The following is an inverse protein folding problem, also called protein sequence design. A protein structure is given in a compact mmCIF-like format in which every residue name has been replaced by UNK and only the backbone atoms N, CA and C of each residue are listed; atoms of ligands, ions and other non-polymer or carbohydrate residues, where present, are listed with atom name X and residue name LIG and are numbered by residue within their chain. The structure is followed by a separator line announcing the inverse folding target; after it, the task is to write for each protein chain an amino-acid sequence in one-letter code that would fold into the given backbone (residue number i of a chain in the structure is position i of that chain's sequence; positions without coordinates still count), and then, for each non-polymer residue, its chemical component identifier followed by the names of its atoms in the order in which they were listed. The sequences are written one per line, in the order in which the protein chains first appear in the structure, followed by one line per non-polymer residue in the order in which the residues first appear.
data_IF_278022348756
#
_entry.id   IF_278022348756
#
_cell.length_a   1.000
_cell.length_b   1.000
_cell.length_c   1.000
_cell.angle_alpha   90.00
_cell.angle_beta   90.00
_cell.angle_gamma   90.00
#
_symmetry.space_group_name_H-M   'P 1'
#
loop_
_entity.id
_entity.type
_entity.pdbx_description
1 polymer ?
#
# COMPACT_ATOMS: atom_id res chain seq x y z
N UNK A 1 6.91 -12.96 -0.68
CA UNK A 1 7.42 -11.62 -0.97
C UNK A 1 6.94 -11.70 -2.37
N UNK A 2 5.43 -10.14 -2.53
CA UNK A 2 4.62 -10.57 -3.89
C UNK A 2 5.52 -8.98 -4.26
N UNK A 3 6.12 -7.74 -3.68
CA UNK A 3 6.03 -6.66 -3.91
C UNK A 3 7.56 -6.19 -2.84
N UNK A 4 8.30 -5.21 -3.29
CA UNK A 4 9.36 -4.93 -2.14
C UNK A 4 9.32 -2.47 -3.08
N UNK A 5 9.75 -2.07 -1.97
CA UNK A 5 9.98 -0.66 -2.42
C UNK A 5 11.00 -0.63 -1.60
N UNK A 6 11.39 0.60 -1.96
CA UNK A 6 12.20 1.50 -0.67
C UNK A 6 11.82 3.23 -0.50
N UNK A 7 11.79 3.53 0.68
CA UNK A 7 11.45 5.09 0.76
C UNK A 7 12.69 5.96 0.46
N UNK A 8 12.01 7.08 1.20
CA UNK A 8 13.50 8.13 0.87
C UNK A 8 14.07 8.27 2.27
N UNK A 9 13.97 7.40 3.19
CA UNK A 9 14.60 7.38 4.30
C UNK A 9 15.46 5.94 4.63
N UNK A 10 15.47 5.56 3.00
CA UNK A 10 16.17 3.89 3.08
C UNK A 10 15.49 3.21 3.76
N UNK A 11 14.22 2.88 4.38
CA UNK A 11 13.38 1.69 4.58
C UNK A 11 12.70 0.81 3.80
N UNK A 12 13.15 -0.31 3.15
CA UNK A 12 12.68 -1.31 2.89
C UNK A 12 11.61 -1.46 2.93
N UNK A 13 10.57 -1.23 2.34
CA UNK A 13 8.40 -1.99 2.53
C UNK A 13 8.61 -3.00 1.78
N UNK A 14 8.12 -4.30 2.27
CA UNK A 14 7.80 -5.66 1.66
C UNK A 14 6.50 -5.56 2.18
N UNK A 15 5.61 -6.35 1.28
CA UNK A 15 4.48 -6.98 1.01
C UNK A 15 4.50 -8.47 1.33
N UNK A 16 3.54 -9.02 2.10
CA UNK A 16 3.73 -10.53 2.20
C UNK A 16 2.29 -10.52 1.69
N UNK A 17 2.07 -12.18 1.82
CA UNK A 17 0.83 -13.17 1.15
C UNK A 17 0.36 -13.49 2.23
N UNK A 18 -0.32 -12.90 3.01
CA UNK A 18 -1.45 -13.20 4.62
C UNK A 18 -0.85 -12.59 5.53
N UNK A 19 0.49 -12.26 5.44
CA UNK A 19 1.52 -11.65 6.73
C UNK A 19 1.38 -10.18 6.79
N UNK A 20 0.74 -9.04 5.69
CA UNK A 20 0.73 -7.76 6.05
C UNK A 20 1.78 -6.95 5.44
N UNK A 21 2.44 -6.01 5.87
CA UNK A 21 3.58 -5.71 5.48
C UNK A 21 4.79 -5.07 6.61
N UNK A 22 6.16 -5.71 6.04
CA UNK A 22 7.19 -5.49 6.65
C UNK A 22 7.93 -4.04 6.30
N UNK A 23 8.70 -3.88 7.25
CA UNK A 23 9.35 -2.62 7.04
C UNK A 23 10.75 -2.56 7.71
N UNK A 24 11.59 -2.62 7.52
CA UNK A 24 13.00 -2.84 7.94
C UNK A 24 13.73 -1.45 7.69
N UNK A 25 14.13 -1.18 8.88
CA UNK A 25 14.95 0.04 9.05
C UNK A 25 16.66 -0.10 8.78
N UNK A 26 17.22 0.72 8.46
CA UNK A 26 18.44 0.90 7.90
C UNK A 26 19.25 0.51 9.19
N UNK A 27 18.90 0.64 10.48
CA UNK A 27 19.40 0.14 11.86
C UNK A 27 19.17 -1.47 12.29
N UNK A 28 18.74 -2.20 11.02
CA UNK A 28 18.14 -3.77 11.21
C UNK A 28 17.37 -4.16 12.08
N UNK A 29 16.59 -3.02 12.28
CA UNK A 29 15.31 -3.08 13.30
C UNK A 29 14.04 -3.93 11.98
N UNK A 30 13.55 -4.63 12.19
CA UNK A 30 12.17 -5.17 11.77
C UNK A 30 10.53 -4.59 11.98
N UNK A 31 9.76 -4.07 11.63
CA UNK A 31 8.37 -3.48 11.97
C UNK A 31 7.42 -4.43 11.12
N UNK A 32 6.73 -4.98 11.61
CA UNK A 32 5.41 -5.13 11.49
C UNK A 32 4.11 -4.61 11.18
N UNK A 33 3.40 -4.49 10.53
CA UNK A 33 2.01 -4.19 9.77
C UNK A 33 1.17 -4.74 9.69
N UNK A 34 0.06 -5.56 10.43
CA UNK A 34 -0.78 -6.20 10.10
C UNK A 34 -2.46 -5.89 10.55
N UNK A 35 -3.25 -6.48 10.06
CA UNK A 35 -4.69 -5.68 10.02
C UNK A 35 -5.49 -5.73 11.53
N UNK A 36 -4.50 -6.30 12.36
CA UNK A 36 -4.74 -6.52 14.05
C UNK A 36 -4.04 -5.40 14.94
N UNK A 37 -2.53 -5.50 14.36
CA UNK A 37 -1.75 -4.33 14.70
C UNK A 37 -1.82 -2.89 13.98
N UNK A 38 -2.55 -2.63 13.15
CA UNK A 38 -2.60 -1.50 12.39
C UNK A 38 -3.21 -1.06 11.54
N UNK A 39 -3.66 0.19 11.06
CA UNK A 39 -5.12 0.59 9.85
C UNK A 39 -4.74 -0.16 8.59
N UNK A 40 -3.58 -1.50 8.34
CA UNK A 40 -3.62 -2.09 7.65
C UNK A 40 -5.41 -2.89 6.73
N UNK A 41 -6.42 -2.62 5.66
CA UNK A 41 -7.37 -3.44 6.07
C UNK A 41 -7.43 -4.81 5.33
N UNK A 42 -6.16 -5.52 5.09
CA UNK A 42 -6.07 -6.64 4.97
C UNK A 42 -4.68 -7.31 5.21
N UNK A 43 -4.37 -8.50 5.41
CA UNK A 43 -2.96 -8.95 5.41
C UNK A 43 -2.63 -10.19 4.33
N UNK A 44 -3.31 -9.77 3.20
CA UNK A 44 -2.98 -10.37 2.00
C UNK A 44 -2.40 -8.86 1.02
N UNK A 45 -1.10 -9.14 0.94
CA UNK A 45 -0.60 -7.70 0.35
C UNK A 45 -0.45 -7.60 -1.02
N UNK A 46 -0.25 -6.98 -2.01
CA UNK A 46 -0.42 -7.10 -3.21
C UNK A 46 0.66 -6.77 -3.97
N UNK A 47 0.83 -4.91 -3.31
CA UNK A 47 1.65 -3.90 -4.17
C UNK A 47 1.98 -2.63 -2.95
N UNK A 48 3.01 -2.24 -2.99
CA UNK A 48 3.30 -1.43 -2.09
C UNK A 48 4.18 -0.02 -2.75
N UNK A 49 4.25 0.89 -3.24
CA UNK A 49 4.10 2.37 -3.71
C UNK A 49 5.00 3.32 -3.14
N UNK A 50 5.90 3.56 -2.71
CA UNK A 50 6.18 5.36 -2.22
C UNK A 50 6.24 6.06 -3.11
N UNK A 51 5.40 7.58 -2.50
CA UNK A 51 4.94 8.50 -3.14
C UNK A 51 5.83 9.91 -2.96
N UNK A 52 5.89 11.02 -3.71
CA UNK A 52 6.76 12.14 -3.18
C UNK A 52 6.84 12.51 -2.23
N UNK A 53 5.44 12.10 -1.65
CA UNK A 53 5.57 12.99 0.06
C UNK A 53 5.80 11.85 0.68
N UNK A 54 7.10 10.75 0.46
CA UNK A 54 6.84 9.95 1.23
C UNK A 54 5.64 9.35 2.36
N UNK A 55 4.72 9.01 1.62
CA UNK A 55 3.74 7.95 1.95
C UNK A 55 3.99 6.61 1.01
N UNK A 56 3.20 5.60 2.18
CA UNK A 56 3.38 4.11 1.56
C UNK A 56 2.12 3.74 1.43
N UNK A 57 2.12 3.47 -0.18
CA UNK A 57 0.62 3.17 -0.65
C UNK A 57 0.43 1.63 -0.71
N UNK A 58 -0.42 1.04 0.03
CA UNK A 58 -0.35 -0.30 -0.01
C UNK A 58 -1.91 -1.09 -0.01
N UNK A 59 -1.46 -1.76 -1.77
CA UNK A 59 -2.87 -2.34 -2.39
C UNK A 59 -3.01 -3.58 -2.14
N UNK A 60 -3.88 -3.91 -1.29
CA UNK A 60 -5.20 -5.07 -0.69
C UNK A 60 -5.59 -6.58 -1.29
N UNK A 61 -5.68 -7.17 -0.73
CA UNK A 61 -6.73 -8.39 -1.24
C UNK A 61 -7.48 -8.27 -0.87
N UNK A 62 -8.66 -7.36 -1.42
CA UNK A 62 -9.76 -7.48 -1.44
C UNK A 62 -10.57 -6.24 0.36
N UNK A 63 -9.11 -5.44 0.91
CA UNK A 63 -9.53 -4.38 1.85
C UNK A 63 -9.53 -3.19 1.69
N UNK A 64 -9.19 -3.17 -0.28
CA UNK A 64 -8.86 -1.19 -0.60
C UNK A 64 -7.22 -0.94 -0.84
N UNK A 65 -7.19 -0.16 -0.70
CA UNK A 65 -5.86 0.46 -0.72
C UNK A 65 -5.73 1.33 0.46
N UNK A 66 -4.48 0.98 1.24
CA UNK A 66 -4.35 1.92 2.21
C UNK A 66 -3.49 2.48 2.11
N UNK A 67 -2.89 4.01 2.84
CA UNK A 67 -2.26 4.72 2.73
C UNK A 67 -1.13 5.16 4.02
N UNK A 68 0.04 4.76 4.34
CA UNK A 68 0.38 5.18 5.59
C UNK A 68 1.37 6.33 5.86
N UNK A 69 1.07 7.55 6.42
CA UNK A 69 1.59 8.40 6.00
C UNK A 69 2.47 9.14 7.30
N UNK A 70 3.71 9.10 7.89
CA UNK A 70 4.35 8.59 8.53
C UNK A 70 3.81 7.55 9.92
N UNK A 71 3.10 7.97 10.59
CA UNK A 71 1.99 7.19 11.70
C UNK A 71 0.60 6.85 11.32
N UNK A 72 -0.07 7.56 10.24
CA UNK A 72 -1.56 7.74 10.01
C UNK A 72 -1.94 7.07 8.40
N UNK A 73 -3.23 5.79 9.34
CA UNK A 73 -3.53 5.37 8.31
C UNK A 73 -4.74 5.83 7.82
N UNK A 74 -5.02 6.06 6.63
CA UNK A 74 -6.21 6.10 5.63
C UNK A 74 -6.43 4.91 4.50
N UNK A 75 -7.75 4.91 4.52
CA UNK A 75 -8.62 3.43 3.80
C UNK A 75 -8.76 4.54 2.64
N UNK A 76 -8.79 3.45 1.53
CA UNK A 76 -9.45 4.01 0.70
C UNK A 76 -10.50 2.07 0.02
N UNK A 77 -11.73 2.24 -0.34
CA UNK A 77 -12.16 1.54 -0.77
C UNK A 77 -13.42 1.88 -1.73
N UNK A 78 -14.19 0.75 -2.61
CA UNK A 78 -15.22 1.23 -3.45
C UNK A 78 -16.02 2.09 -3.30
N UNK A 79 -16.38 2.04 -1.35
CA UNK A 79 -17.44 2.56 -1.16
C UNK A 79 -17.13 4.15 -0.91
N UNK A 80 -15.94 5.06 -0.67
CA UNK A 80 -15.75 5.83 -0.27
C UNK A 80 -14.27 6.39 -0.77
N UNK A 81 -14.38 6.01 -1.83
CA UNK A 81 -13.15 6.40 -3.33
C UNK A 81 -13.44 6.23 -4.39
N UNK A 82 -12.97 6.74 -5.67
CA UNK A 82 -12.77 6.43 -7.06
C UNK A 82 -12.41 5.18 -7.36
N UNK A 83 -12.10 4.14 -7.07
CA UNK A 83 -11.42 2.31 -6.22
C UNK A 83 -13.05 1.98 -7.32
N UNK A 84 -12.77 1.12 -8.63
CA UNK A 84 -14.12 0.24 -9.21
C UNK A 84 -14.27 -1.18 -8.50
N UNK A 85 -13.18 -1.55 -7.71
CA UNK A 85 -13.06 -2.57 -6.71
C UNK A 85 -11.79 -2.68 -5.69
N UNK A 86 -12.29 -3.05 -4.60
CA UNK A 86 -11.45 -3.21 -3.43
C UNK A 86 -10.35 -4.34 -3.85
N UNK A 87 -10.26 -5.22 -4.11
CA UNK A 87 -8.91 -6.03 -4.60
C UNK A 87 -8.46 -5.36 -5.67
N UNK A 88 -7.30 -4.96 -4.54
CA UNK A 88 -6.11 -4.18 -5.37
C UNK A 88 -4.71 -4.96 -6.04
N UNK A 89 -4.57 -4.95 -6.61
CA UNK A 89 -3.17 -5.36 -7.31
C UNK A 89 -2.03 -4.95 -7.57
N UNK A 90 -2.16 -3.61 -7.99
CA UNK A 90 -1.00 -2.90 -8.40
C UNK A 90 -1.50 -1.17 -8.06
N UNK A 91 -0.42 -0.95 -7.63
CA UNK A 91 -0.27 0.65 -7.49
C UNK A 91 1.09 1.00 -7.42
N UNK A 92 0.95 2.42 -8.97
CA UNK A 92 2.06 2.76 -9.70
C UNK A 92 2.04 4.33 -9.30
N UNK A 93 2.87 5.24 -9.25
CA UNK A 93 2.98 6.69 -9.06
C UNK A 93 3.70 7.49 -9.72
N UNK A 94 2.84 8.29 -10.56
CA UNK A 94 3.44 8.93 -11.98
C UNK A 94 4.58 9.91 -11.59
N UNK A 95 4.92 11.06 -12.09
CA UNK A 95 5.62 12.18 -12.22
C UNK A 95 4.93 13.58 -11.10
N UNK A 96 3.67 13.52 -11.77
CA UNK A 96 2.62 14.00 -11.19
C UNK A 96 2.19 13.90 -9.87
N UNK A 97 3.13 12.46 -8.76
CA UNK A 97 2.31 12.26 -8.01
C UNK A 97 1.19 11.64 -7.54
N UNK A 98 0.52 11.35 -9.11
CA UNK A 98 -0.95 10.24 -9.13
C UNK A 98 -0.84 8.68 -9.14
N UNK A 99 -1.46 8.26 -7.81
CA UNK A 99 -1.55 7.03 -8.11
C UNK A 99 -2.66 6.64 -8.82
N UNK A 100 -2.15 5.61 -9.81
CA UNK A 100 -2.69 4.92 -10.60
C UNK A 100 -2.83 3.46 -9.82
N UNK A 101 -3.87 2.82 -9.98
CA UNK A 101 -4.18 1.28 -9.16
C UNK A 101 -5.19 1.23 -10.18
N UNK A 102 -3.97 -0.60 -10.33
CA UNK A 102 -4.88 -1.58 -10.94
C UNK A 102 -5.98 -2.45 -9.73
N UNK A 103 -7.26 -3.04 -10.36
CA UNK A 103 -7.98 -3.74 -9.79
C UNK A 103 -8.63 -4.81 -9.91
N UNK A 104 -8.80 -6.01 -9.32
CA UNK A 104 -9.07 -6.81 -10.16
C UNK A 104 -10.30 -6.69 -10.40
N UNK A 105 -10.55 -6.89 -12.25
CA UNK A 105 -12.26 -6.76 -13.14
C UNK A 105 -12.41 -5.90 -12.86
N UNK A 106 -11.74 -4.96 -12.19
CA UNK A 106 -12.21 -3.39 -12.22
C UNK A 106 -11.22 -2.00 -13.33
N UNK A 107 -10.55 -3.12 -13.51
CA UNK A 107 -9.83 -2.44 -14.41
C UNK A 107 -8.59 -1.17 -13.59
N UNK A 108 -8.32 0.12 -14.15
CA UNK A 108 -7.59 0.88 -13.87
C UNK A 108 -8.55 2.62 -12.94
N UNK A 109 -8.00 2.75 -11.91
CA UNK A 109 -8.21 4.05 -11.03
C UNK A 109 -7.30 4.90 -10.92
N UNK A 110 -7.33 6.05 -11.16
CA UNK A 110 -6.46 7.33 -10.50
C UNK A 110 -7.00 7.71 -9.23
N UNK A 111 -5.93 8.25 -8.19
CA UNK A 111 -5.96 8.88 -6.97
C UNK A 111 -5.21 10.00 -7.23
N UNK A 112 -5.49 11.27 -7.11
CA UNK A 112 -4.49 12.48 -6.72
C UNK A 112 -4.14 12.20 -5.53
#
# INVERSE_FOLDING_TARGET
MLTLTVDKNDHIWIGMLNGGVAKFDTDTTWTLYDMYNSGLPNNSVYSVAVDKDDAVWIGTGGGGLAKLDGHKWTVYDKANSSLPKDFVYSVSIDENNMKWVGTWKGGIATLK
#
